data_IF_034761439304
#
_entry.id   IF_034761439304
#
_cell.length_a   1.000
_cell.length_b   1.000
_cell.length_c   1.000
_cell.angle_alpha   90.00
_cell.angle_beta   90.00
_cell.angle_gamma   90.00
#
_symmetry.space_group_name_H-M   'P 1'
#
loop_
_entity.id
_entity.type
_entity.pdbx_description
1 polymer ?
#
# COMPACT_ATOMS: atom_id res chain seq x y z
N UNK A 1 12.43 -31.38 -6.01
CA UNK A 1 13.06 -30.15 -6.72
C UNK A 1 14.81 -30.85 -6.62
N UNK A 2 14.97 -30.95 -8.37
CA UNK A 2 15.85 -31.22 -8.49
C UNK A 2 17.45 -30.44 -8.44
N UNK A 3 18.52 -30.86 -8.14
CA UNK A 3 19.76 -30.62 -7.83
C UNK A 3 20.42 -29.32 -8.67
N UNK A 4 19.92 -29.79 -10.46
CA UNK A 4 19.68 -28.76 -11.61
C UNK A 4 19.41 -27.14 -11.72
N UNK A 5 18.45 -27.61 -10.91
CA UNK A 5 17.19 -26.24 -10.71
C UNK A 5 18.25 -25.21 -9.65
N UNK A 6 18.44 -25.49 -8.55
CA UNK A 6 19.53 -24.80 -7.73
C UNK A 6 21.22 -24.26 -8.50
N UNK A 7 21.64 -25.05 -9.48
CA UNK A 7 22.64 -25.04 -9.80
C UNK A 7 22.53 -23.32 -11.09
N UNK A 8 21.00 -23.33 -11.22
CA UNK A 8 21.15 -22.51 -12.71
C UNK A 8 20.49 -21.48 -11.98
N UNK A 9 20.41 -21.08 -10.98
CA UNK A 9 19.56 -19.56 -9.98
C UNK A 9 18.22 -19.69 -10.27
N UNK A 10 17.49 -20.35 -11.11
CA UNK A 10 16.08 -20.44 -11.38
C UNK A 10 15.27 -20.96 -10.14
N UNK A 11 15.48 -19.37 -9.13
CA UNK A 11 14.21 -19.49 -8.37
C UNK A 11 13.06 -18.99 -9.28
N UNK A 12 11.90 -20.28 -9.07
CA UNK A 12 10.41 -20.05 -9.22
C UNK A 12 10.02 -18.89 -9.28
N UNK A 13 9.43 -17.75 -9.97
CA UNK A 13 8.88 -16.72 -9.85
C UNK A 13 8.04 -17.10 -8.85
N UNK A 14 8.05 -15.95 -7.53
CA UNK A 14 7.12 -16.00 -6.67
C UNK A 14 5.58 -15.48 -7.54
N UNK A 15 4.83 -16.28 -7.66
CA UNK A 15 3.25 -15.92 -8.00
C UNK A 15 2.71 -14.81 -7.49
N UNK A 16 2.07 -13.50 -8.10
CA UNK A 16 1.23 -12.57 -7.25
C UNK A 16 0.37 -13.64 -6.31
N UNK A 17 -0.20 -13.11 -5.31
CA UNK A 17 -0.88 -13.86 -4.49
C UNK A 17 -2.14 -12.24 -3.08
N UNK A 18 -2.71 -12.06 -3.83
CA UNK A 18 -3.59 -10.84 -4.00
C UNK A 18 -4.53 -11.10 -2.95
N UNK A 19 -4.95 -12.52 -2.03
CA UNK A 19 -5.48 -13.14 -1.32
C UNK A 19 -5.02 -12.41 0.48
N UNK A 20 -3.33 -12.26 0.36
CA UNK A 20 -2.72 -11.53 1.06
C UNK A 20 -3.23 -10.39 1.48
N UNK A 21 -3.74 -9.66 0.80
CA UNK A 21 -4.10 -7.70 1.38
C UNK A 21 -5.19 -8.30 2.36
N UNK A 22 -6.35 -9.43 2.47
CA UNK A 22 -7.16 -9.54 3.14
C UNK A 22 -6.64 -9.57 4.56
N UNK A 23 -4.73 -10.06 4.95
CA UNK A 23 -4.27 -9.92 6.43
C UNK A 23 -4.07 -8.40 6.55
N UNK A 24 -4.53 -7.20 5.76
CA UNK A 24 -4.21 -5.77 6.17
C UNK A 24 -4.74 -5.34 7.17
N UNK A 25 -5.75 -6.09 7.63
CA UNK A 25 -6.78 -5.28 8.45
C UNK A 25 -6.69 -6.10 9.97
N UNK A 26 -6.16 -6.94 10.11
CA UNK A 26 -4.95 -7.93 11.27
C UNK A 26 -3.90 -7.36 11.44
N UNK A 27 -3.39 -6.84 11.13
CA UNK A 27 -1.93 -6.25 10.99
C UNK A 27 -2.25 -4.69 11.36
N UNK A 28 -3.54 -3.89 10.88
CA UNK A 28 -3.85 -2.58 11.14
C UNK A 28 -4.11 -2.58 13.13
N UNK A 29 -4.48 -3.44 13.42
CA UNK A 29 -4.76 -3.84 14.66
C UNK A 29 -3.78 -3.54 15.74
N UNK A 30 -2.44 -4.50 15.07
CA UNK A 30 -1.37 -4.63 15.88
C UNK A 30 -0.62 -3.35 15.47
N UNK A 31 -0.61 -3.04 14.30
CA UNK A 31 -0.15 -1.44 14.14
C UNK A 31 -0.33 -0.36 15.20
N UNK A 32 -1.77 -0.33 15.75
CA UNK A 32 -2.02 0.61 16.33
C UNK A 32 -1.97 0.14 17.90
N UNK A 33 -1.93 -1.01 18.23
CA UNK A 33 -1.41 -1.11 19.60
C UNK A 33 -0.12 -0.79 20.00
N UNK A 34 0.81 -1.06 19.00
CA UNK A 34 2.19 -1.61 19.53
C UNK A 34 2.90 0.28 18.72
N UNK A 35 1.87 0.88 18.40
CA UNK A 35 2.68 2.09 17.52
C UNK A 35 1.73 3.20 17.53
N UNK A 36 0.81 3.05 17.75
CA UNK A 36 -0.22 3.96 17.48
C UNK A 36 -0.68 4.94 16.15
N UNK A 37 -0.71 3.78 14.76
CA UNK A 37 -0.61 4.27 13.93
C UNK A 37 -2.26 3.06 13.36
N UNK A 38 -2.73 4.30 13.11
CA UNK A 38 -3.79 3.99 12.72
C UNK A 38 -4.40 4.44 11.32
N UNK A 39 -4.96 3.38 10.35
CA UNK A 39 -5.57 3.69 8.89
C UNK A 39 -5.80 5.03 8.24
N UNK A 40 -5.40 5.83 7.09
CA UNK A 40 -6.05 7.31 6.61
C UNK A 40 -7.59 6.97 6.09
N UNK A 41 -8.05 5.87 5.83
CA UNK A 41 -8.74 5.34 4.64
C UNK A 41 -8.45 5.55 3.21
N UNK A 42 -7.21 5.81 2.80
CA UNK A 42 -6.72 5.89 1.39
C UNK A 42 -5.69 4.77 1.35
N UNK A 43 -6.18 4.02 -0.01
CA UNK A 43 -5.18 3.13 -1.28
C UNK A 43 -5.46 3.10 -2.37
N UNK A 44 -3.92 2.52 -3.02
CA UNK A 44 -3.78 2.76 -4.67
C UNK A 44 -3.12 1.86 -4.56
N UNK A 45 -3.30 1.11 -5.58
CA UNK A 45 -2.63 0.58 -6.20
C UNK A 45 -1.91 1.21 -7.90
N UNK A 46 -0.62 0.62 -7.59
CA UNK A 46 -0.09 1.42 -8.78
C UNK A 46 0.40 0.25 -9.96
N UNK A 47 0.27 1.23 -11.25
CA UNK A 47 0.96 0.70 -12.14
C UNK A 47 1.96 1.37 -13.17
N UNK A 48 2.47 0.34 -13.94
CA UNK A 48 2.91 1.02 -15.46
C UNK A 48 1.85 1.92 -16.11
N UNK A 49 2.25 3.23 -16.69
CA UNK A 49 0.95 3.84 -17.92
C UNK A 49 1.22 3.06 -18.98
N UNK A 50 0.27 2.48 -19.09
CA UNK A 50 0.00 2.06 -20.16
C UNK A 50 -1.17 2.90 -21.00
N UNK A 51 -0.47 2.56 -22.60
CA UNK A 51 -1.71 3.65 -23.19
C UNK A 51 -2.43 2.67 -24.32
N UNK A 52 -3.75 2.95 -24.87
CA UNK A 52 -4.63 2.16 -25.22
C UNK A 52 -6.34 1.87 -25.23
N UNK A 53 -7.01 1.75 -26.10
CA UNK A 53 -8.34 1.54 -25.59
C UNK A 53 -8.71 0.36 -24.86
N UNK A 54 -7.64 -0.80 -24.95
CA UNK A 54 -7.99 -2.17 -23.75
C UNK A 54 -7.79 -1.63 -22.72
N UNK A 55 -6.74 -0.95 -22.46
CA UNK A 55 -6.50 -0.62 -20.63
C UNK A 55 -7.30 0.14 -20.11
N UNK A 56 -7.95 1.66 -21.22
CA UNK A 56 -8.99 2.51 -21.12
C UNK A 56 -10.16 1.97 -20.55
N UNK A 57 -10.30 0.56 -21.31
CA UNK A 57 -11.72 -0.23 -21.24
C UNK A 57 -11.70 -0.62 -19.44
N UNK A 58 -10.88 -1.75 -19.23
CA UNK A 58 -10.59 -2.34 -17.84
C UNK A 58 -10.43 -0.87 -16.98
N UNK A 59 -9.83 -0.05 -17.10
CA UNK A 59 -10.09 1.16 -15.73
C UNK A 59 -11.26 1.67 -15.73
N UNK A 60 -12.07 1.89 -16.94
CA UNK A 60 -13.75 2.34 -16.83
C UNK A 60 -14.54 1.64 -16.03
N UNK A 61 -14.51 0.09 -16.15
CA UNK A 61 -15.10 -0.86 -16.01
C UNK A 61 -14.94 -1.03 -14.15
N UNK A 62 -13.74 -1.03 -14.25
CA UNK A 62 -12.85 -1.23 -12.27
C UNK A 62 -13.65 0.40 -11.73
N UNK A 63 -13.48 1.22 -12.12
CA UNK A 63 -13.92 2.41 -11.47
C UNK A 63 -15.67 2.82 -11.53
N UNK A 64 -16.28 2.27 -12.42
CA UNK A 64 -17.69 2.23 -12.02
C UNK A 64 -18.21 1.08 -11.54
N UNK A 65 -17.44 -0.23 -11.38
CA UNK A 65 -17.83 -1.43 -10.57
C UNK A 65 -17.42 -0.35 -9.12
N UNK A 66 -16.13 0.16 -8.82
CA UNK A 66 -16.30 0.35 -7.11
C UNK A 66 -16.83 1.76 -7.26
N UNK A 67 -17.58 2.02 -8.10
CA UNK A 67 -18.67 3.37 -7.41
C UNK A 67 -20.18 3.24 -7.86
N UNK A 68 -20.17 2.00 -7.88
CA UNK A 68 -21.40 1.80 -7.85
C UNK A 68 -22.32 0.68 -6.45
N UNK A 69 -20.86 0.76 -5.82
CA UNK A 69 -20.75 0.22 -4.36
C UNK A 69 -21.87 1.13 -3.47
N UNK A 70 -22.70 1.02 -2.42
CA UNK A 70 -24.06 1.60 -1.98
C UNK A 70 -23.40 2.00 -0.84
N UNK A 71 -22.31 1.14 -0.42
CA UNK A 71 -21.63 1.46 0.85
C UNK A 71 -20.34 1.89 1.01
N UNK A 72 -20.41 2.77 -0.14
CA UNK A 72 -19.27 3.70 -0.61
C UNK A 72 -19.87 5.36 -0.20
N UNK A 73 -19.00 5.77 1.45
CA UNK A 73 -19.33 7.24 1.46
C UNK A 73 -18.23 7.98 1.45
N UNK A 74 -17.20 7.82 0.35
CA UNK A 74 -15.86 8.18 0.04
C UNK A 74 -16.10 8.95 -1.10
N UNK A 75 -15.21 9.97 -1.90
CA UNK A 75 -14.88 10.68 -3.41
C UNK A 75 -14.84 9.12 -4.19
N UNK A 76 -15.35 9.49 -5.30
CA UNK A 76 -15.35 8.51 -6.59
C UNK A 76 -14.02 7.80 -6.27
N UNK A 77 -13.72 6.54 -6.82
CA UNK A 77 -12.53 6.03 -7.58
C UNK A 77 -11.51 7.12 -8.58
N UNK A 78 -10.47 7.89 -8.25
CA UNK A 78 -9.84 8.48 -8.56
C UNK A 78 -8.36 8.07 -9.68
N UNK A 79 -7.74 8.72 -10.45
CA UNK A 79 -6.84 8.17 -10.95
C UNK A 79 -5.95 9.23 -11.32
N UNK A 80 -4.95 8.77 -10.65
CA UNK A 80 -3.59 9.95 -10.24
C UNK A 80 -2.26 9.63 -10.81
N UNK A 81 -1.66 10.97 -11.56
CA UNK A 81 -0.10 10.22 -12.10
C UNK A 81 1.01 10.70 -11.48
N UNK A 82 1.83 10.07 -11.16
CA UNK A 82 2.83 10.71 -10.23
C UNK A 82 4.36 11.32 -10.90
N UNK A 83 5.05 12.16 -10.00
CA UNK A 83 6.15 12.68 -11.37
C UNK A 83 7.26 11.53 -11.96
N UNK A 84 6.61 10.36 -11.76
CA UNK A 84 7.80 9.37 -12.00
C UNK A 84 7.15 8.67 -13.45
N UNK A 85 6.04 9.09 -13.34
CA UNK A 85 4.93 8.68 -14.77
C UNK A 85 4.91 7.24 -14.12
N UNK A 86 4.41 7.03 -12.96
CA UNK A 86 3.29 6.04 -12.98
C UNK A 86 2.25 6.97 -12.81
N UNK A 87 0.81 5.58 -12.76
CA UNK A 87 -0.20 5.72 -12.42
C UNK A 87 -0.66 4.97 -11.46
N UNK A 88 -1.88 5.67 -10.98
CA UNK A 88 -2.39 5.13 -9.29
C UNK A 88 -3.38 5.59 -9.59
N UNK A 89 -4.09 4.26 -9.47
CA UNK A 89 -5.90 3.96 -8.65
C UNK A 89 -6.06 4.22 -7.51
N UNK A 90 -6.82 5.67 -7.03
CA UNK A 90 -7.03 5.53 -5.60
C UNK A 90 -8.64 5.00 -5.11
N UNK A 91 -8.50 4.64 -3.99
CA UNK A 91 -9.90 4.36 -3.53
C UNK A 91 -9.60 5.13 -1.91
N UNK A 92 -10.79 5.74 -1.71
CA UNK A 92 -10.66 6.37 0.04
C UNK A 92 -11.73 6.11 0.47
N UNK A 93 -12.10 5.06 1.50
CA UNK A 93 -13.31 5.27 2.19
C UNK A 93 -13.09 5.23 3.62
N UNK A 94 -13.82 5.26 4.34
CA UNK A 94 -14.02 5.73 6.07
C UNK A 94 -12.47 4.91 6.58
N UNK A 95 -11.80 5.78 7.83
CA UNK A 95 -10.52 5.41 7.87
C UNK A 95 -10.65 3.95 8.91
N UNK A 96 -12.25 3.59 9.58
CA UNK A 96 -12.62 2.76 10.37
C UNK A 96 -12.83 1.94 9.66
N UNK A 97 -13.14 1.60 8.28
CA UNK A 97 -13.58 0.32 7.01
C UNK A 97 -12.67 0.48 6.16
N UNK A 98 -11.10 -0.27 6.94
CA UNK A 98 -10.13 -0.94 6.57
C UNK A 98 -10.30 -2.31 5.42
N UNK A 99 -11.10 -2.91 6.06
CA UNK A 99 -12.06 -4.46 5.07
C UNK A 99 -12.23 -3.82 3.83
N UNK A 100 -12.87 -2.87 3.44
CA UNK A 100 -13.87 -2.29 2.21
C UNK A 100 -12.37 -1.77 1.27
N UNK A 101 -12.01 -0.76 2.07
CA UNK A 101 -10.66 -0.27 1.33
C UNK A 101 -9.66 -1.52 0.90
N UNK A 102 -9.56 -2.36 1.76
CA UNK A 102 -8.74 -3.73 1.13
C UNK A 102 -9.38 -4.35 0.20
N UNK A 103 -10.65 -4.84 0.01
CA UNK A 103 -11.88 -4.68 -0.84
C UNK A 103 -11.59 -4.31 -2.21
N UNK A 104 -11.23 -2.79 -2.13
CA UNK A 104 -11.77 -1.80 -3.78
C UNK A 104 -10.12 -2.65 -4.26
N UNK A 105 -8.89 -2.49 -3.67
CA UNK A 105 -7.78 -2.84 -3.96
C UNK A 105 -7.08 -3.86 -4.70
N UNK A 106 -8.00 -5.27 -4.28
CA UNK A 106 -7.83 -6.73 -4.57
C UNK A 106 -8.74 -6.67 -5.54
N UNK A 107 -10.00 -6.12 -5.72
CA UNK A 107 -10.82 -6.23 -7.05
C UNK A 107 -10.25 -5.08 -7.96
N UNK A 108 -9.35 -4.03 -8.00
CA UNK A 108 -8.45 -3.11 -8.88
C UNK A 108 -7.32 -4.11 -9.54
N UNK A 109 -6.65 -4.74 -8.50
CA UNK A 109 -5.90 -5.78 -8.92
C UNK A 109 -5.89 -7.05 -9.38
N UNK A 110 -7.31 -7.44 -9.34
CA UNK A 110 -7.46 -8.68 -9.61
C UNK A 110 -8.35 -8.28 -11.65
N UNK A 111 -8.78 -6.98 -11.26
CA UNK A 111 -9.61 -7.18 -12.58
C UNK A 111 -8.39 -6.81 -13.52
N UNK A 112 -7.32 -5.80 -13.51
CA UNK A 112 -6.11 -5.08 -14.13
C UNK A 112 -5.13 -6.51 -14.57
N UNK A 113 -5.11 -7.69 -12.97
CA UNK A 113 -4.37 -8.93 -13.60
C UNK A 113 -5.36 -9.61 -14.80
N UNK A 114 -6.91 -9.62 -14.94
CA UNK A 114 -7.55 -10.96 -15.82
C UNK A 114 -8.18 -10.16 -16.99
N UNK A 115 -7.60 -8.94 -16.94
CA UNK A 115 -7.73 -7.77 -17.90
C UNK A 115 -6.56 -7.82 -19.36
N UNK A 116 -4.85 -8.75 -18.41
CA UNK A 116 -4.25 -9.36 -18.98
C UNK A 116 -3.44 -8.24 -18.70
N UNK A 117 -3.13 -7.43 -17.62
CA UNK A 117 -2.27 -6.15 -17.69
C UNK A 117 -1.79 -6.29 -15.90
N UNK A 118 -1.17 -7.64 -15.89
CA UNK A 118 -0.60 -8.25 -14.46
C UNK A 118 0.54 -7.85 -14.63
N UNK A 119 0.99 -7.76 -16.04
CA UNK A 119 2.95 -7.44 -15.97
C UNK A 119 2.76 -5.98 -16.21
N UNK A 120 2.11 -4.72 -15.57
CA UNK A 120 1.95 -3.72 -15.68
C UNK A 120 1.79 -2.91 -14.26
N UNK A 121 1.15 -4.14 -13.15
CA UNK A 121 0.86 -4.10 -11.98
C UNK A 121 2.14 -4.37 -11.04
N UNK A 122 2.21 -2.92 -10.33
CA UNK A 122 3.57 -3.16 -9.18
C UNK A 122 3.87 -3.08 -7.89
N UNK A 123 2.63 -2.13 -6.85
CA UNK A 123 2.31 -2.56 -5.81
C UNK A 123 1.28 -2.00 -5.56
N UNK A 124 0.54 -2.37 -4.51
CA UNK A 124 -1.00 -1.66 -3.67
C UNK A 124 0.08 -0.92 -2.24
N UNK A 125 -0.63 0.26 -1.70
CA UNK A 125 0.07 0.73 -0.65
C UNK A 125 -2.23 1.42 -0.07
N UNK A 126 -1.61 1.48 1.43
CA UNK A 126 -2.42 1.28 2.02
C UNK A 126 -1.59 2.41 3.23
N UNK A 127 -2.08 3.71 3.24
CA UNK A 127 -1.65 4.71 4.48
C UNK A 127 -2.29 4.57 5.55
N UNK A 128 -1.40 4.84 6.42
CA UNK A 128 -1.37 4.78 7.69
C UNK A 128 -1.15 6.77 8.67
N UNK A 129 -1.42 6.86 9.65
CA UNK A 129 -1.01 7.51 10.38
C UNK A 129 -0.97 7.85 12.23
N UNK A 130 -0.23 8.40 12.60
CA UNK A 130 0.06 8.36 13.96
C UNK A 130 -1.00 9.07 14.48
N UNK A 131 -2.11 8.62 15.30
CA UNK A 131 -2.98 8.93 16.32
C UNK A 131 -2.49 10.28 16.57
N UNK A 132 -2.74 11.46 16.96
CA UNK A 132 -2.31 12.97 17.32
C UNK A 132 -2.47 12.09 18.79
N UNK A 133 -1.81 12.23 19.82
CA UNK A 133 -1.83 12.37 21.06
C UNK A 133 -2.52 13.69 21.46
N UNK A 134 -3.89 13.62 21.66
CA UNK A 134 -4.22 14.63 22.63
C UNK A 134 -3.50 14.79 24.13
N UNK A 135 -2.28 15.43 23.98
CA UNK A 135 -1.51 15.22 24.83
C UNK A 135 -1.81 16.67 25.84
N UNK A 136 -2.89 16.04 27.38
CA UNK A 136 -2.91 16.33 28.21
C UNK A 136 -1.64 16.59 28.92
N UNK A 137 -0.51 16.90 28.71
CA UNK A 137 0.04 16.47 29.40
C UNK A 137 1.60 17.33 28.78
N UNK A 138 2.46 18.44 29.62
CA UNK A 138 2.98 19.39 29.50
C UNK A 138 4.73 19.43 29.00
N UNK A 139 4.71 18.18 27.83
CA UNK A 139 5.96 17.92 27.44
C UNK A 139 6.20 18.51 26.09
N UNK A 140 7.43 19.11 26.06
CA UNK A 140 7.56 19.98 24.61
C UNK A 140 7.99 19.03 24.05
N UNK A 141 6.89 19.03 22.72
CA UNK A 141 6.65 18.15 21.78
C UNK A 141 7.92 19.17 20.83
N UNK A 142 8.75 18.65 19.85
CA UNK A 142 9.38 19.59 19.00
C UNK A 142 8.40 19.90 17.64
N UNK A 143 9.05 21.29 17.24
CA UNK A 143 7.80 21.37 16.01
C UNK A 143 8.14 20.52 14.92
N UNK A 144 8.55 19.79 14.76
CA UNK A 144 8.58 18.05 13.85
C UNK A 144 7.59 17.49 14.01
N UNK A 145 6.81 17.56 15.21
CA UNK A 145 6.10 16.72 14.91
C UNK A 145 4.58 16.89 15.07
N UNK A 146 4.50 18.07 14.49
CA UNK A 146 2.84 18.49 14.07
C UNK A 146 2.31 18.03 13.34
N UNK A 147 2.94 17.49 12.17
CA UNK A 147 2.03 16.43 11.04
C UNK A 147 2.40 14.94 11.59
N UNK A 148 1.43 14.45 11.81
CA UNK A 148 1.61 13.03 12.35
C UNK A 148 2.59 11.87 11.68
N UNK A 149 3.48 11.08 11.70
CA UNK A 149 4.28 10.15 11.37
C UNK A 149 3.26 9.62 10.69
N UNK A 150 3.47 9.61 9.35
CA UNK A 150 2.86 9.11 7.86
C UNK A 150 3.46 7.86 7.92
N UNK A 151 2.91 6.70 7.46
CA UNK A 151 3.37 5.77 6.94
C UNK A 151 2.19 4.90 5.97
N UNK A 152 3.19 4.23 4.83
CA UNK A 152 2.21 3.24 4.00
C UNK A 152 2.95 1.90 4.04
N UNK A 153 1.77 0.95 4.12
CA UNK A 153 2.22 -0.25 3.81
C UNK A 153 1.83 -0.87 2.33
N UNK A 154 3.12 -0.87 1.80
CA UNK A 154 3.42 -1.46 0.92
C UNK A 154 3.34 -3.08 0.17
N UNK A 155 2.29 -3.23 -0.66
CA UNK A 155 2.37 -4.63 -0.99
C UNK A 155 2.63 -4.90 -2.42
N UNK A 156 3.69 -5.56 -3.00
CA UNK A 156 4.51 -5.96 -3.66
C UNK A 156 3.79 -6.89 -4.99
N UNK A 157 3.12 -6.67 -5.63
CA UNK A 157 2.44 -7.56 -6.16
C UNK A 157 3.23 -8.47 -6.87
N UNK A 158 4.18 -8.41 -7.32
CA UNK A 158 4.94 -9.53 -8.19
C UNK A 158 5.82 -10.48 -7.33
N UNK A 159 5.87 -10.27 -5.98
CA UNK A 159 6.34 -11.05 -4.69
C UNK A 159 5.20 -11.92 -3.75
N UNK A 160 3.87 -10.98 -3.90
CA UNK A 160 3.15 -11.31 -2.84
C UNK A 160 3.66 -10.79 -0.79
N UNK A 161 4.30 -9.77 -0.75
CA UNK A 161 5.42 -9.61 -0.22
C UNK A 161 4.76 -7.99 0.35
N UNK A 162 5.18 -7.43 1.65
CA UNK A 162 4.57 -6.34 2.69
C UNK A 162 5.94 -5.59 2.81
N UNK A 163 5.83 -4.49 2.84
CA UNK A 163 7.01 -3.53 3.65
C UNK A 163 6.63 -2.47 3.71
N UNK A 164 7.05 -1.45 4.86
CA UNK A 164 6.84 -0.25 5.33
C UNK A 164 7.10 0.31 4.66
N UNK A 165 6.77 1.56 4.19
CA UNK A 165 7.33 3.12 4.05
C UNK A 165 7.15 4.45 4.52
N UNK A 166 7.67 5.15 5.33
CA UNK A 166 7.92 6.03 6.17
C UNK A 166 8.56 7.42 5.39
N UNK A 167 7.61 8.14 4.98
CA UNK A 167 8.35 9.52 4.44
C UNK A 167 8.71 10.34 5.39
N UNK A 168 9.69 11.08 5.57
CA UNK A 168 9.66 11.99 6.15
C UNK A 168 9.35 13.48 5.54
N UNK A 169 8.19 14.11 6.39
CA UNK A 169 7.57 15.34 5.74
C UNK A 169 8.71 16.85 6.00
N UNK A 170 8.83 17.08 4.88
CA UNK A 170 9.62 18.32 4.42
C UNK A 170 10.94 18.00 4.89
N UNK A 171 11.14 17.23 4.59
CA UNK A 171 12.65 16.44 4.66
C UNK A 171 13.06 16.15 3.29
N UNK A 172 12.32 16.18 2.09
CA UNK A 172 12.69 15.57 0.64
C UNK A 172 12.47 14.53 0.71
N UNK A 173 13.50 13.41 0.05
CA UNK A 173 13.52 11.89 -0.09
C UNK A 173 13.86 11.83 0.68
N UNK A 174 13.80 11.58 2.06
CA UNK A 174 14.08 11.17 3.47
C UNK A 174 13.27 10.00 3.48
N UNK A 175 13.82 9.22 4.46
CA UNK A 175 12.84 7.76 4.89
C UNK A 175 13.29 7.94 6.71
N UNK A 176 12.51 7.69 7.49
CA UNK A 176 12.21 7.04 8.73
C UNK A 176 12.23 5.95 8.85
N UNK A 177 13.46 5.12 8.26
CA UNK A 177 14.13 4.03 8.69
C UNK A 177 14.38 3.59 9.73
N UNK A 178 14.09 3.92 11.19
CA UNK A 178 14.01 3.77 12.26
C UNK A 178 12.31 3.56 12.74
N UNK A 179 11.72 4.24 12.30
CA UNK A 179 9.87 3.87 12.32
C UNK A 179 9.97 2.47 11.82
N UNK A 180 10.11 2.41 10.05
CA UNK A 180 10.18 1.42 9.50
C UNK A 180 10.96 0.10 9.99
N UNK A 181 11.76 -0.24 10.47
CA UNK A 181 12.42 -1.39 11.27
C UNK A 181 11.56 -1.73 12.30
N UNK A 182 10.88 -0.80 13.16
CA UNK A 182 10.16 -0.78 14.24
C UNK A 182 8.85 -2.05 13.74
N UNK A 183 8.04 -0.92 12.83
CA UNK A 183 6.84 -1.34 11.70
C UNK A 183 7.06 -2.75 11.69
N UNK A 184 8.47 -3.33 10.48
CA UNK A 184 8.51 -4.29 10.35
C UNK A 184 8.44 -5.87 11.25
N UNK A 185 8.78 -5.50 12.69
CA UNK A 185 8.94 -6.51 13.94
C UNK A 185 7.31 -6.61 14.27
N UNK A 186 6.46 -5.87 13.95
CA UNK A 186 4.78 -5.80 14.33
C UNK A 186 4.05 -6.46 13.22
N UNK A 187 4.99 -5.92 11.87
CA UNK A 187 4.23 -6.64 10.68
C UNK A 187 4.20 -8.50 10.29
N UNK A 188 5.41 -8.73 10.87
CA UNK A 188 6.21 -9.53 10.90
C UNK A 188 5.06 -10.82 11.27
N UNK A 189 4.32 -10.90 11.87
CA UNK A 189 3.00 -11.51 13.01
C UNK A 189 2.18 -12.11 11.82
N UNK A 190 1.58 -10.51 11.11
CA UNK A 190 0.59 -10.62 10.74
C UNK A 190 0.59 -10.77 8.92
N UNK A 191 1.79 -10.26 8.29
CA UNK A 191 1.70 -10.49 7.00
C UNK A 191 3.50 -10.85 6.88
N UNK A 192 3.32 -11.24 5.69
CA UNK A 192 4.79 -11.81 4.95
C UNK A 192 5.28 -10.89 4.23
N UNK A 193 6.12 -9.98 5.18
CA UNK A 193 7.26 -8.92 5.07
C UNK A 193 8.29 -9.57 4.17
N UNK A 194 8.54 -8.41 3.00
CA UNK A 194 9.44 -8.73 2.08
C UNK A 194 11.03 -8.76 3.15
N UNK A 195 11.72 -10.13 3.24
CA UNK A 195 12.90 -10.23 3.80
C UNK A 195 13.97 -8.97 3.07
N UNK A 196 14.42 -8.85 2.11
CA UNK A 196 14.95 -7.90 1.57
C UNK A 196 15.06 -6.21 1.54
N UNK A 197 15.98 -5.76 1.90
CA UNK A 197 15.89 -4.47 2.16
C UNK A 197 15.93 -3.59 0.96
N UNK A 198 17.10 -4.28 0.09
CA UNK A 198 17.11 -3.66 -0.87
C UNK A 198 15.93 -3.76 -1.96
N UNK A 199 14.95 -4.38 -1.77
CA UNK A 199 13.36 -4.00 -2.17
C UNK A 199 12.29 -3.24 -1.95
N UNK A 200 13.09 -2.63 -1.02
CA UNK A 200 12.27 -1.43 -0.01
C UNK A 200 11.87 -0.57 -1.04
N UNK A 201 11.27 -0.17 -2.37
CA UNK A 201 11.39 0.66 -2.87
C UNK A 201 10.90 2.04 -2.45
N UNK A 202 11.43 3.04 -2.28
CA UNK A 202 10.39 4.35 -2.08
C UNK A 202 9.53 4.64 -3.52
N UNK A 203 8.19 4.95 -2.40
CA UNK A 203 6.92 5.28 -3.05
C UNK A 203 6.55 6.66 -2.74
N UNK A 204 7.32 7.22 -3.41
CA UNK A 204 7.66 9.31 -3.26
C UNK A 204 6.15 9.35 -4.06
N UNK A 205 5.45 10.22 -3.46
CA UNK A 205 4.05 10.78 -3.46
C UNK A 205 3.41 9.76 -3.93
N UNK A 206 3.13 8.89 -3.59
CA UNK A 206 2.19 7.47 -3.39
C UNK A 206 0.90 8.36 -2.76
N UNK A 207 -0.53 8.34 -2.88
CA UNK A 207 -1.72 8.53 -2.74
C UNK A 207 -2.34 8.47 -1.27
N UNK A 208 -2.32 9.54 -0.21
CA UNK A 208 -2.28 8.85 1.10
C UNK A 208 -0.74 9.21 2.18
N UNK A 209 0.03 9.50 1.57
CA UNK A 209 1.25 9.63 2.20
C UNK A 209 1.89 11.06 2.07
#
# INVERSE_FOLDING_TARGET
MGLLDILLGRTKPVAPDLDRLFALPSAAVALEAAASLTPTGTGAVCFATVEGAAFDGVRREVRALLDADAGRTGPPVGVERDEYGYSWLVSRRDPRDLPALVSDLHAVNSALEGGGFGAQLLCSVVGFRRAGGNGDGGGRVGEGDRDGARLGIVYLYKRGTFYPFAPLPGAGQQRDNALELRVRAVLGVELRVEPELSRWFPVWGAPGL
#
